data_IF_651317140501
#
_entry.id   IF_651317140501
#
_cell.length_a   1.000
_cell.length_b   1.000
_cell.length_c   1.000
_cell.angle_alpha   90.00
_cell.angle_beta   90.00
_cell.angle_gamma   90.00
#
_symmetry.space_group_name_H-M   'P 1'
#
loop_
_entity.id
_entity.type
_entity.pdbx_description
1 polymer ?
#
# COMPACT_ATOMS: atom_id res chain seq x y z
N UNK A 1 -5.80 3.36 12.32
CA UNK A 1 -5.26 4.52 11.92
C UNK A 1 -5.87 5.46 11.18
N UNK A 2 -6.07 5.10 10.13
CA UNK A 2 -6.75 5.70 8.41
C UNK A 2 -8.15 5.81 8.71
N UNK A 3 -8.60 5.12 9.15
CA UNK A 3 -10.64 4.96 9.51
C UNK A 3 -10.30 6.28 10.47
N UNK A 4 -9.53 6.32 11.13
CA UNK A 4 -9.45 8.03 12.49
C UNK A 4 -8.73 9.12 11.48
N UNK A 5 -8.68 8.82 10.76
CA UNK A 5 -7.95 10.71 9.97
C UNK A 5 -6.50 10.63 10.18
N UNK A 6 -5.95 9.58 10.57
CA UNK A 6 -4.44 9.68 11.16
C UNK A 6 -3.79 9.38 9.82
N UNK A 7 -2.40 9.96 9.21
CA UNK A 7 -1.67 9.86 8.58
C UNK A 7 -0.75 8.66 8.99
N UNK A 8 -0.73 7.43 8.47
CA UNK A 8 0.38 6.42 8.36
C UNK A 8 1.77 6.65 7.47
N UNK A 9 2.49 5.72 7.89
CA UNK A 9 4.07 5.73 7.47
C UNK A 9 4.53 4.52 7.45
N UNK A 10 4.66 3.39 6.46
CA UNK A 10 5.43 2.65 5.72
C UNK A 10 7.12 2.67 5.63
N UNK A 11 8.05 1.56 5.21
CA UNK A 11 8.38 1.31 5.12
C UNK A 11 8.95 0.28 3.44
N UNK A 12 9.52 0.09 2.41
CA UNK A 12 9.46 -0.55 1.85
C UNK A 12 10.26 -1.59 2.62
N UNK A 13 10.47 -3.23 2.37
CA UNK A 13 10.75 -4.34 2.82
C UNK A 13 11.28 -5.59 1.98
N UNK A 14 12.40 -6.04 1.93
CA UNK A 14 12.95 -6.86 1.05
C UNK A 14 13.40 -8.25 2.02
N UNK A 15 13.29 -9.55 1.51
CA UNK A 15 13.56 -10.65 2.01
C UNK A 15 14.69 -10.76 3.18
N UNK A 16 15.90 -9.48 2.83
CA UNK A 16 17.09 -9.22 3.30
C UNK A 16 16.98 -8.28 4.38
N UNK A 17 15.83 -7.78 4.44
CA UNK A 17 15.33 -6.62 5.48
C UNK A 17 15.47 -7.54 7.02
N UNK A 18 16.13 -6.41 7.92
CA UNK A 18 15.77 -7.04 9.34
C UNK A 18 14.05 -6.39 9.78
N UNK A 19 13.51 -7.70 8.85
CA UNK A 19 11.99 -7.72 9.25
C UNK A 19 11.32 -7.49 10.43
N UNK A 20 11.70 -8.33 11.67
CA UNK A 20 11.41 -8.23 12.66
C UNK A 20 11.63 -6.70 13.70
N UNK A 21 12.60 -6.28 13.10
CA UNK A 21 13.12 -4.76 13.73
C UNK A 21 12.46 -3.92 13.62
N UNK A 22 12.12 -3.68 11.68
CA UNK A 22 11.28 -2.49 11.40
C UNK A 22 10.14 -2.79 11.36
N UNK A 23 9.31 -3.93 11.87
CA UNK A 23 7.93 -3.94 12.61
C UNK A 23 7.70 -3.34 13.97
N UNK A 24 8.76 -3.53 14.78
CA UNK A 24 8.74 -2.53 15.78
C UNK A 24 9.37 -1.38 15.95
N UNK A 25 9.77 -0.66 14.92
CA UNK A 25 10.64 1.06 14.44
C UNK A 25 9.96 2.07 14.48
N UNK A 26 8.31 1.66 14.69
CA UNK A 26 7.40 2.77 14.37
C UNK A 26 6.61 3.02 13.26
N UNK A 27 7.26 2.46 12.23
CA UNK A 27 6.55 2.02 11.32
C UNK A 27 5.16 1.72 10.98
N UNK A 28 4.17 2.05 10.22
CA UNK A 28 2.63 1.04 10.66
C UNK A 28 2.52 0.24 9.48
N UNK A 29 3.26 0.20 8.48
CA UNK A 29 3.30 -1.33 7.25
C UNK A 29 5.03 -1.19 6.77
N UNK A 30 4.92 -2.38 6.79
CA UNK A 30 6.20 -3.02 6.05
C UNK A 30 5.51 -3.28 4.31
N UNK A 31 6.26 -2.20 3.06
CA UNK A 31 5.92 -3.05 2.21
C UNK A 31 6.67 -3.64 1.73
N UNK A 32 5.81 -4.96 0.97
CA UNK A 32 6.74 -6.05 0.35
C UNK A 32 6.07 -5.79 -1.57
N UNK A 33 7.20 -5.27 -1.88
CA UNK A 33 6.84 -5.35 -3.58
C UNK A 33 7.08 -6.44 -4.44
N UNK A 34 6.24 -6.95 -5.26
CA UNK A 34 6.36 -8.26 -5.99
C UNK A 34 6.38 -7.35 -7.24
N UNK A 35 6.24 -6.44 -7.73
CA UNK A 35 5.82 -6.55 -9.12
C UNK A 35 7.57 -5.79 -9.59
N UNK A 36 8.40 -4.87 -8.80
CA UNK A 36 9.53 -4.40 -9.68
C UNK A 36 10.88 -4.95 -8.82
N UNK A 37 10.78 -6.36 -8.13
CA UNK A 37 11.80 -7.10 -7.43
C UNK A 37 11.75 -8.31 -7.92
N UNK A 38 12.92 -9.25 -7.86
CA UNK A 38 12.69 -10.93 -7.68
C UNK A 38 12.62 -11.10 -6.84
N UNK A 39 11.44 -11.13 -5.71
CA UNK A 39 10.54 -11.25 -4.31
C UNK A 39 9.44 -11.92 -5.41
N UNK A 40 8.89 -13.28 -4.69
CA UNK A 40 8.09 -14.02 -4.92
C UNK A 40 7.01 -14.20 -4.13
N UNK A 41 5.60 -13.93 -4.02
CA UNK A 41 5.35 -13.91 -3.06
C UNK A 41 5.16 -15.50 -2.45
N UNK A 42 5.57 -16.29 -2.40
CA UNK A 42 5.40 -17.23 -1.31
C UNK A 42 6.96 -17.08 -0.57
N UNK A 43 7.69 -16.46 -1.34
CA UNK A 43 9.14 -16.36 -0.63
C UNK A 43 8.70 -15.39 0.86
N UNK A 44 7.81 -15.03 0.42
CA UNK A 44 7.47 -13.79 1.73
C UNK A 44 7.25 -14.16 2.94
N UNK A 45 6.49 -15.46 2.97
CA UNK A 45 5.62 -16.51 4.23
C UNK A 45 6.46 -16.16 5.46
N UNK A 46 7.57 -16.42 5.62
CA UNK A 46 9.02 -16.14 6.66
C UNK A 46 8.58 -15.06 7.14
N UNK A 47 9.14 -13.57 6.21
CA UNK A 47 8.73 -11.95 6.41
C UNK A 47 7.43 -11.96 7.42
N UNK A 48 6.25 -12.52 6.84
CA UNK A 48 5.18 -12.01 7.23
C UNK A 48 5.34 -12.69 8.45
N UNK A 49 5.50 -14.16 8.49
CA UNK A 49 5.52 -14.58 10.02
C UNK A 49 6.19 -14.06 11.63
N UNK A 50 7.47 -13.24 10.93
CA UNK A 50 8.00 -12.52 11.62
C UNK A 50 7.41 -10.89 12.01
N UNK A 51 6.42 -10.79 11.50
CA UNK A 51 5.81 -9.22 11.94
C UNK A 51 4.25 -9.98 12.67
N UNK A 52 4.04 -10.97 12.61
CA UNK A 52 2.78 -11.34 13.95
C UNK A 52 3.26 -10.97 15.29
N UNK A 53 1.80 -10.24 15.96
CA UNK A 53 1.63 -9.70 17.17
C UNK A 53 2.84 -8.42 16.97
N UNK A 54 3.43 -8.13 15.81
CA UNK A 54 4.52 -6.35 16.07
C UNK A 54 3.17 -5.73 15.61
N UNK A 55 4.05 -3.96 15.64
CA UNK A 55 2.91 -3.05 15.67
C UNK A 55 2.40 -2.70 13.90
N UNK A 56 3.80 -2.88 12.66
CA UNK A 56 3.66 -3.35 11.99
C UNK A 56 2.96 -3.81 11.33
N UNK A 57 1.88 -3.58 10.37
CA UNK A 57 0.79 -4.73 9.24
C UNK A 57 2.10 -4.96 8.14
N UNK A 58 1.88 -5.96 7.58
CA UNK A 58 2.43 -6.64 6.33
C UNK A 58 1.30 -5.93 5.00
N UNK A 59 1.84 -5.52 3.83
CA UNK A 59 1.15 -4.85 2.77
C UNK A 59 2.09 -5.60 1.65
N UNK A 60 1.54 -6.08 0.74
CA UNK A 60 2.22 -6.39 -0.46
C UNK A 60 1.71 -6.03 -1.80
N UNK A 61 2.35 -5.20 -2.70
CA UNK A 61 2.15 -5.05 -3.98
C UNK A 61 2.29 -6.01 -4.61
N UNK A 62 1.12 -6.70 -5.54
CA UNK A 62 1.40 -8.14 -6.41
C UNK A 62 1.73 -7.17 -7.61
N UNK A 63 2.18 -8.49 -8.52
CA UNK A 63 2.88 -7.65 -9.53
C UNK A 63 1.40 -7.63 -10.99
N UNK A 64 0.38 -8.24 -10.64
CA UNK A 64 -0.65 -7.75 -11.35
C UNK A 64 -2.09 -7.82 -10.68
N UNK A 65 -3.08 -7.73 -11.34
CA UNK A 65 -4.47 -7.65 -11.31
C UNK A 65 -5.30 -9.08 -11.06
N UNK A 66 -4.30 -10.07 -10.75
CA UNK A 66 -4.63 -11.31 -10.98
C UNK A 66 -5.34 -12.25 -9.82
N UNK A 67 -6.57 -12.73 -9.44
CA UNK A 67 -6.90 -13.88 -8.43
C UNK A 67 -6.19 -14.39 -7.60
N UNK A 68 -5.20 -15.47 -8.61
CA UNK A 68 -4.71 -15.84 -7.83
C UNK A 68 -3.14 -15.69 -6.97
N UNK A 69 -2.39 -14.14 -7.54
CA UNK A 69 -1.86 -13.25 -6.65
C UNK A 69 -1.98 -12.58 -5.59
N UNK A 70 -3.35 -12.36 -5.82
CA UNK A 70 -3.81 -11.58 -4.63
C UNK A 70 -4.04 -12.56 -3.68
N UNK A 71 -4.94 -13.73 -3.83
CA UNK A 71 -5.14 -14.98 -3.06
C UNK A 71 -3.65 -15.29 -2.46
N UNK A 72 -2.81 -15.40 -2.89
CA UNK A 72 -1.40 -15.89 -2.39
C UNK A 72 -0.93 -15.03 -1.51
N UNK A 73 -1.06 -13.42 -1.79
CA UNK A 73 -0.85 -12.48 -0.86
C UNK A 73 -1.00 -12.91 0.23
N UNK A 74 -2.71 -12.88 0.24
CA UNK A 74 -3.26 -13.22 1.54
C UNK A 74 -3.70 -14.21 2.70
N UNK A 75 -3.04 -14.84 1.67
CA UNK A 75 -3.29 -16.77 2.68
C UNK A 75 -1.87 -16.99 3.11
N UNK A 76 -0.61 -15.78 2.66
CA UNK A 76 0.81 -16.07 3.15
C UNK A 76 0.47 -14.51 4.90
N UNK A 77 -0.88 -14.06 4.68
CA UNK A 77 -0.76 -13.04 5.95
C UNK A 77 -0.67 -11.70 5.96
N UNK A 78 -1.07 -11.18 4.22
CA UNK A 78 -0.85 -9.50 4.16
C UNK A 78 -2.26 -9.07 4.61
N UNK A 79 -1.70 -7.68 5.64
CA UNK A 79 -3.48 -7.11 5.75
C UNK A 79 -3.44 -6.03 4.83
N UNK A 80 -2.58 -5.98 3.85
CA UNK A 80 -3.12 -5.33 2.47
C UNK A 80 -2.25 -5.58 1.29
N UNK A 81 -3.15 -5.02 0.28
CA UNK A 81 -3.19 -5.53 -1.05
C UNK A 81 -2.78 -4.06 -1.96
N UNK A 82 -1.74 -4.26 -2.37
CA UNK A 82 -2.06 -3.02 -3.77
C UNK A 82 -1.43 -3.56 -4.99
N UNK A 83 -2.88 -3.19 -5.68
CA UNK A 83 -2.79 -3.38 -7.53
C UNK A 83 -1.89 -2.78 -8.62
N UNK A 84 -0.86 -2.35 -9.06
CA UNK A 84 -0.74 -1.63 -9.91
C UNK A 84 -1.74 -1.84 -10.90
N UNK A 85 -1.34 -0.07 -12.06
CA UNK A 85 -2.28 -0.25 -13.27
C UNK A 85 -3.62 -0.40 -13.25
N UNK A 86 -4.10 -0.16 -11.96
CA UNK A 86 -5.63 -0.59 -12.41
C UNK A 86 -5.99 0.94 -12.88
N UNK A 87 -7.04 1.00 -13.91
CA UNK A 87 -7.49 1.56 -15.42
C UNK A 87 -8.36 2.13 -15.32
N UNK A 88 -9.72 0.76 -14.69
CA UNK A 88 -11.00 1.18 -15.07
C UNK A 88 -11.88 0.64 -13.65
N UNK A 89 -13.34 1.10 -13.90
CA UNK A 89 -13.91 0.59 -12.62
C UNK A 89 -14.08 -1.19 -12.50
N UNK A 90 -14.41 -1.62 -14.05
CA UNK A 90 -14.29 -3.33 -13.78
C UNK A 90 -13.59 -3.81 -13.27
N UNK A 91 -11.53 -3.10 -13.23
CA UNK A 91 -10.49 -4.02 -12.84
C UNK A 91 -10.68 -3.86 -11.04
N UNK A 92 -10.88 -2.83 -10.86
CA UNK A 92 -11.04 -2.26 -9.67
C UNK A 92 -12.25 -2.96 -8.58
N UNK A 93 -12.99 -3.02 -9.30
CA UNK A 93 -14.37 -4.02 -8.68
C UNK A 93 -14.30 -5.70 -8.72
N UNK A 94 -13.35 -6.09 -9.38
CA UNK A 94 -12.16 -7.27 -9.86
C UNK A 94 -11.29 -7.49 -8.52
N UNK A 95 -10.37 -6.32 -8.76
CA UNK A 95 -9.80 -6.50 -7.04
C UNK A 95 -10.01 -6.22 -5.69
N UNK A 96 -11.15 -5.82 -6.19
CA UNK A 96 -11.98 -5.63 -4.86
C UNK A 96 -12.86 -6.87 -4.44
N UNK A 97 -13.18 -7.29 -5.18
CA UNK A 97 -14.32 -9.10 -5.44
C UNK A 97 -13.04 -9.98 -4.87
N UNK A 98 -11.55 -9.88 -5.32
CA UNK A 98 -10.65 -10.92 -5.05
C UNK A 98 -10.10 -10.78 -4.01
N UNK A 99 -10.29 -9.56 -3.15
CA UNK A 99 -9.81 -9.59 -1.66
C UNK A 99 -10.56 -10.01 -0.59
N UNK A 100 -11.77 -9.82 -0.89
CA UNK A 100 -12.70 -10.45 -0.27
C UNK A 100 -13.70 -11.76 0.03
N UNK A 101 -14.67 -12.23 0.93
CA UNK A 101 -14.72 -13.74 1.07
C UNK A 101 -16.30 -13.15 0.98
N UNK A 102 -17.20 -14.43 0.01
CA UNK A 102 -18.51 -14.22 -0.01
C UNK A 102 -19.04 -13.49 1.07
N UNK A 103 -20.12 -13.27 0.80
CA UNK A 103 -20.57 -12.61 -0.21
C UNK A 103 -20.60 -11.34 -1.04
N UNK A 104 -19.36 -10.79 0.11
CA UNK A 104 -18.84 -9.66 -0.87
C UNK A 104 -18.03 -9.51 -2.22
N UNK A 105 -17.28 -10.72 -2.09
CA UNK A 105 -16.69 -11.03 -2.71
C UNK A 105 -16.31 -12.57 -3.42
N UNK A 106 -14.87 -12.64 -3.99
CA UNK A 106 -15.03 -14.39 -4.20
C UNK A 106 -13.68 -15.40 -3.52
N UNK A 107 -12.96 -14.35 -3.06
CA UNK A 107 -11.91 -15.04 -2.32
C UNK A 107 -12.20 -16.41 -1.61
N UNK A 108 -11.50 -17.27 -2.38
CA UNK A 108 -11.56 -18.73 -1.53
C UNK A 108 -10.75 -18.83 -0.03
N UNK A 109 -11.16 -19.99 0.64
CA UNK A 109 -10.89 -20.03 1.75
C UNK A 109 -9.55 -20.81 1.77
N UNK A 110 -8.89 -20.68 2.78
CA UNK A 110 -7.35 -20.91 3.34
C UNK A 110 -7.26 -21.34 4.94
N UNK A 111 -8.73 -21.58 5.32
CA UNK A 111 -8.69 -21.64 7.12
C UNK A 111 -7.72 -20.62 7.83
N UNK A 112 -8.13 -20.49 9.05
CA UNK A 112 -7.68 -19.74 9.90
C UNK A 112 -6.32 -20.15 9.95
N UNK A 113 -5.50 -18.96 9.89
CA UNK A 113 -3.94 -19.28 10.29
C UNK A 113 -3.07 -18.27 11.61
N UNK A 114 -4.24 -17.48 11.80
CA UNK A 114 -4.04 -16.92 13.01
C UNK A 114 -3.49 -15.46 12.55
N UNK A 115 -3.29 -15.11 11.86
CA UNK A 115 -2.60 -13.58 11.15
C UNK A 115 -3.63 -12.60 11.51
N UNK A 116 -4.60 -13.08 11.86
CA UNK A 116 -5.79 -11.61 11.84
C UNK A 116 -5.79 -12.18 13.46
N UNK A 117 -5.81 -13.28 14.04
CA UNK A 117 -6.19 -13.25 15.55
C UNK A 117 -7.40 -14.42 15.78
N UNK A 118 -7.53 -14.59 17.00
CA UNK A 118 -8.63 -15.25 17.41
C UNK A 118 -9.73 -15.13 16.83
N UNK A 119 -11.03 -16.27 16.51
CA UNK A 119 -12.44 -15.93 16.10
C UNK A 119 -13.15 -16.98 16.90
N UNK A 120 -14.26 -16.94 17.04
CA UNK A 120 -15.51 -17.81 17.66
C UNK A 120 -15.45 -18.93 16.79
N UNK A 121 -15.54 -18.74 15.25
CA UNK A 121 -15.84 -19.33 13.97
C UNK A 121 -15.62 -18.64 12.71
N UNK A 122 -15.67 -19.42 11.75
CA UNK A 122 -14.83 -19.13 10.25
C UNK A 122 -16.10 -17.76 9.67
N UNK A 123 -17.24 -17.45 10.03
CA UNK A 123 -17.76 -16.72 9.72
C UNK A 123 -17.63 -14.99 10.34
N UNK A 124 -17.57 -15.38 11.90
CA UNK A 124 -16.50 -14.09 12.29
C UNK A 124 -15.17 -13.46 11.70
N UNK A 125 -14.30 -14.70 11.50
CA UNK A 125 -13.31 -14.71 10.93
C UNK A 125 -13.23 -14.23 9.61
N UNK A 126 -14.39 -14.67 8.83
CA UNK A 126 -14.76 -13.74 7.14
C UNK A 126 -15.13 -12.14 7.33
N UNK A 127 -15.86 -12.39 8.51
CA UNK A 127 -16.68 -10.53 8.80
C UNK A 127 -15.25 -9.48 8.90
N UNK A 128 -14.72 -10.39 9.76
CA UNK A 128 -13.61 -9.13 10.68
C UNK A 128 -12.52 -8.99 9.38
N UNK A 129 -11.98 -9.60 8.58
CA UNK A 129 -11.11 -10.35 7.35
C UNK A 129 -11.51 -9.26 6.45
N UNK A 130 -12.97 -8.81 5.58
CA UNK A 130 -13.17 -8.30 4.90
C UNK A 130 -13.25 -6.85 5.02
N UNK A 131 -13.95 -6.54 6.49
CA UNK A 131 -13.79 -5.21 7.44
C UNK A 131 -12.77 -4.54 7.68
N UNK A 132 -11.20 -5.63 7.78
CA UNK A 132 -9.94 -4.96 8.54
C UNK A 132 -9.25 -4.97 7.16
N UNK A 133 -8.89 -5.81 5.67
CA UNK A 133 -8.05 -5.57 4.82
C UNK A 133 -7.84 -4.71 4.08
N UNK A 134 -6.94 -4.23 4.00
CA UNK A 134 -6.35 -2.66 3.03
C UNK A 134 -6.62 -2.77 1.65
N UNK A 135 -7.30 -2.28 0.96
CA UNK A 135 -7.64 -2.70 -0.18
C UNK A 135 -6.74 -1.39 -1.22
N UNK A 136 -6.04 -1.48 -1.67
CA UNK A 136 -4.91 -0.33 -2.32
C UNK A 136 -4.85 -0.39 -3.73
N UNK A 137 -5.63 0.61 -4.83
CA UNK A 137 -5.23 0.77 -6.44
C UNK A 137 -4.10 1.45 -6.16
N UNK A 138 -3.49 1.34 -7.51
CA UNK A 138 -2.89 2.26 -7.99
C UNK A 138 -3.36 2.95 -9.21
N UNK A 139 -3.00 4.27 -9.30
CA UNK A 139 -3.11 5.16 -10.04
C UNK A 139 -1.96 5.81 -10.87
N UNK A 140 -1.51 5.79 -11.62
CA UNK A 140 -0.62 5.76 -12.27
C UNK A 140 -0.38 5.50 -14.01
N UNK A 141 -1.59 5.76 -14.83
CA UNK A 141 -1.54 6.16 -16.25
C UNK A 141 -2.91 6.88 -16.74
N UNK A 142 -2.71 7.40 -18.17
CA UNK A 142 -3.80 8.54 -18.28
C UNK A 142 -5.02 7.84 -18.22
N UNK A 143 -4.87 6.38 -18.65
CA UNK A 143 -6.53 5.87 -18.54
C UNK A 143 -7.41 5.76 -17.15
N UNK A 144 -6.47 5.21 -15.99
CA UNK A 144 -6.49 5.77 -15.05
C UNK A 144 -7.37 7.02 -14.27
N UNK A 145 -6.32 7.64 -14.69
CA UNK A 145 -6.69 9.78 -14.42
C UNK A 145 -8.20 10.07 -15.11
N UNK A 146 -8.43 9.35 -16.58
CA UNK A 146 -9.51 9.37 -16.90
C UNK A 146 -10.90 8.93 -16.40
N UNK A 147 -10.60 7.44 -15.49
CA UNK A 147 -11.36 7.05 -15.16
C UNK A 147 -11.61 6.91 -13.49
N UNK A 148 -11.03 7.96 -13.53
CA UNK A 148 -10.75 8.34 -11.91
C UNK A 148 -11.71 8.04 -10.96
N UNK A 149 -12.90 8.82 -11.23
CA UNK A 149 -14.34 9.20 -10.59
C UNK A 149 -14.85 7.58 -10.71
N UNK A 150 -14.70 6.95 -11.86
CA UNK A 150 -15.71 5.85 -11.74
C UNK A 150 -14.14 4.56 -10.58
N UNK A 151 -13.64 4.86 -10.63
CA UNK A 151 -12.83 4.21 -10.00
C UNK A 151 -12.85 4.04 -8.52
N UNK A 152 -12.92 5.30 -8.24
CA UNK A 152 -13.40 5.84 -7.18
C UNK A 152 -14.67 5.66 -6.32
N UNK A 153 -15.86 5.38 -7.55
CA UNK A 153 -17.28 4.66 -7.09
C UNK A 153 -17.39 3.60 -6.33
N UNK A 154 -15.94 2.57 -6.72
CA UNK A 154 -15.97 1.22 -6.17
C UNK A 154 -16.27 1.22 -4.71
N UNK A 155 -17.04 0.44 -4.18
CA UNK A 155 -17.24 -0.22 -2.61
C UNK A 155 -15.81 -1.08 -2.20
N UNK A 156 -15.20 -0.44 -0.87
CA UNK A 156 -14.32 -1.35 -0.18
C UNK A 156 -13.22 -0.94 -0.82
N UNK A 157 -12.76 0.15 -1.82
CA UNK A 157 -11.31 0.60 -1.86
C UNK A 157 -10.97 1.76 -0.25
N UNK A 158 -9.51 1.67 -0.16
CA UNK A 158 -9.86 2.27 1.47
C UNK A 158 -8.46 3.27 0.91
N UNK A 159 -7.47 2.63 0.60
CA UNK A 159 -6.69 3.83 -0.70
C UNK A 159 -6.54 4.07 -1.77
N UNK A 160 -6.35 5.20 -2.27
CA UNK A 160 -5.88 5.63 -3.44
C UNK A 160 -4.87 5.85 -3.63
N UNK A 161 -3.51 4.26 -4.23
CA UNK A 161 -2.24 4.96 -4.17
C UNK A 161 -1.79 5.74 -5.67
N UNK A 162 -0.80 6.86 -5.37
CA UNK A 162 -0.19 7.55 -6.46
C UNK A 162 1.06 6.39 -6.74
N UNK A 163 1.40 5.97 -8.20
CA UNK A 163 2.61 5.64 -8.67
C UNK A 163 3.51 6.73 -8.65
N UNK A 164 4.34 7.29 -8.29
CA UNK A 164 4.93 8.76 -9.10
C UNK A 164 5.60 8.75 -9.91
N UNK A 165 6.04 7.88 -10.43
CA UNK A 165 7.20 7.90 -11.49
C UNK A 165 6.50 7.75 -13.04
N UNK A 166 5.38 6.43 -12.74
CA UNK A 166 4.61 6.45 -13.64
C UNK A 166 3.47 7.16 -14.12
N UNK A 167 2.89 7.71 -13.04
CA UNK A 167 2.17 8.54 -13.49
C UNK A 167 3.08 9.68 -14.14
N UNK A 168 4.35 10.12 -13.83
CA UNK A 168 4.95 11.26 -14.03
C UNK A 168 5.23 10.89 -16.11
N UNK A 169 5.63 9.85 -16.44
CA UNK A 169 5.89 9.43 -17.11
C UNK A 169 4.57 9.35 -18.59
N UNK A 170 3.53 9.24 -17.89
CA UNK A 170 2.16 8.94 -18.36
C UNK A 170 1.66 10.37 -18.54
N UNK A 171 1.80 11.42 -18.02
CA UNK A 171 1.86 12.72 -18.15
C UNK A 171 2.84 13.67 -18.94
N UNK A 172 3.70 12.74 -19.40
CA UNK A 172 4.61 13.37 -20.58
C UNK A 172 5.75 13.96 -19.60
N UNK A 173 6.15 14.23 -18.76
CA UNK A 173 7.01 15.47 -17.59
C UNK A 173 7.75 14.17 -16.90
N UNK A 174 8.78 13.35 -17.56
CA UNK A 174 8.92 12.41 -16.77
C UNK A 174 9.85 12.53 -15.82
N UNK A 175 9.69 12.19 -14.72
CA UNK A 175 9.97 12.44 -13.38
C UNK A 175 10.43 14.28 -13.16
N UNK A 176 9.54 14.93 -13.42
CA UNK A 176 9.89 16.30 -13.13
C UNK A 176 8.55 16.40 -11.93
N UNK A 177 8.77 16.01 -11.03
CA UNK A 177 7.58 16.55 -9.94
C UNK A 177 7.19 17.26 -9.47
N UNK A 178 7.65 18.75 -9.69
CA UNK A 178 7.84 20.00 -9.58
C UNK A 178 6.73 20.60 -10.65
N UNK A 179 6.82 20.02 -11.67
CA UNK A 179 5.99 19.89 -13.00
C UNK A 179 4.72 20.62 -12.39
N UNK A 180 4.32 21.75 -12.88
CA UNK A 180 2.67 22.72 -12.59
C UNK A 180 1.49 21.33 -13.11
N UNK A 181 1.63 20.62 -13.79
CA UNK A 181 0.71 19.48 -14.46
C UNK A 181 1.15 18.30 -14.09
N UNK A 182 2.02 18.43 -12.74
CA UNK A 182 2.05 17.38 -11.96
C UNK A 182 1.44 17.54 -10.32
N UNK A 183 1.71 18.35 -10.67
CA UNK A 183 1.15 18.93 -8.87
C UNK A 183 -0.08 19.56 -8.83
N UNK A 184 -1.24 20.39 -10.29
CA UNK A 184 -2.43 19.84 -10.34
C UNK A 184 -2.91 18.36 -10.28
N UNK A 185 -2.46 17.72 -11.08
CA UNK A 185 -2.57 16.46 -10.97
C UNK A 185 -3.22 15.35 -9.81
N UNK A 186 -2.39 16.18 -9.05
CA UNK A 186 -1.93 15.63 -7.38
C UNK A 186 -3.07 16.03 -6.44
N UNK A 187 -3.38 17.56 -6.84
CA UNK A 187 -4.56 17.52 -6.08
C UNK A 187 -5.89 17.56 -6.62
N UNK A 188 -6.18 17.26 -7.62
CA UNK A 188 -7.57 16.25 -8.58
C UNK A 188 -7.74 15.06 -7.92
N UNK A 189 -6.18 14.75 -7.26
CA UNK A 189 -6.47 13.14 -6.82
C UNK A 189 -7.19 13.07 -5.66
N UNK A 190 -6.49 14.20 -4.97
CA UNK A 190 -6.93 14.21 -3.67
C UNK A 190 -8.18 14.76 -3.23
N UNK A 191 -8.87 15.86 -4.22
CA UNK A 191 -10.11 16.02 -4.08
C UNK A 191 -10.89 15.17 -4.37
N UNK A 192 -10.70 14.59 -5.91
CA UNK A 192 -11.44 13.08 -6.26
C UNK A 192 -11.70 12.15 -5.26
N UNK A 193 -10.23 11.85 -4.62
CA UNK A 193 -10.49 10.95 -3.33
C UNK A 193 -11.32 11.45 -2.36
N UNK A 194 -11.09 12.76 -1.45
CA UNK A 194 -12.17 12.92 -0.91
C UNK A 194 -13.09 13.43 -1.12
N UNK A 195 -14.07 13.48 -1.78
CA UNK A 195 -15.48 13.47 -2.49
C UNK A 195 -16.22 11.78 -2.25
N UNK A 196 -15.13 10.80 -2.53
CA UNK A 196 -15.80 9.61 -2.66
C UNK A 196 -15.18 8.96 -1.04
N UNK A 197 -14.39 9.62 0.03
CA UNK A 197 -14.24 9.49 1.09
C UNK A 197 -13.06 8.14 0.99
N UNK A 198 -12.20 8.09 0.00
CA UNK A 198 -11.26 7.27 -0.15
C UNK A 198 -10.13 8.01 0.35
N UNK A 199 -8.75 7.45 0.82
CA UNK A 199 -7.88 8.23 1.14
C UNK A 199 -6.88 8.39 0.66
N UNK A 200 -6.41 9.20 -0.47
CA UNK A 200 -5.10 9.43 -1.20
C UNK A 200 -3.77 8.88 -0.64
N UNK A 201 -3.07 8.70 -1.28
CA UNK A 201 -1.53 7.89 -0.68
C UNK A 201 -0.52 8.06 -1.98
N UNK A 202 0.60 7.76 -1.25
CA UNK A 202 2.05 8.18 -2.63
C UNK A 202 2.48 6.79 -2.49
N UNK A 203 3.58 6.35 -3.12
CA UNK A 203 3.94 5.03 -2.83
C UNK A 203 5.52 5.11 -2.35
N UNK A 204 5.70 6.75 -3.13
CA UNK A 204 6.98 6.97 -2.29
C UNK A 204 6.88 8.70 -2.66
N UNK A 205 7.78 9.23 -1.53
CA UNK A 205 7.22 10.85 -1.87
C UNK A 205 8.13 11.40 -2.72
N UNK A 206 8.79 11.85 -3.96
CA UNK A 206 9.58 12.47 -4.61
C UNK A 206 10.14 13.71 -4.08
N UNK A 207 11.72 13.35 -4.65
CA UNK A 207 12.56 14.38 -4.42
C UNK A 207 12.33 15.88 -4.75
N UNK A 208 12.50 16.84 -3.80
CA UNK A 208 12.07 18.07 -3.74
C UNK A 208 10.77 18.11 -3.34
N UNK A 209 9.91 17.63 -2.95
CA UNK A 209 8.29 17.30 -2.49
C UNK A 209 8.59 17.46 -0.92
N UNK A 210 7.71 18.12 -0.17
CA UNK A 210 7.64 17.80 1.34
C UNK A 210 6.64 16.80 1.40
N UNK A 211 6.33 15.81 2.04
CA UNK A 211 5.32 14.91 2.51
C UNK A 211 4.97 15.90 3.85
N UNK A 212 4.99 17.11 4.60
CA UNK A 212 3.98 17.74 5.24
C UNK A 212 3.26 18.38 4.06
N UNK A 213 3.20 19.15 2.98
CA UNK A 213 2.30 19.80 1.87
C UNK A 213 1.28 19.02 1.69
N UNK A 214 1.79 17.47 1.67
CA UNK A 214 1.08 16.17 0.66
C UNK A 214 0.30 15.97 1.67
N UNK A 215 0.56 15.77 3.35
CA UNK A 215 -0.64 16.05 4.41
C UNK A 215 -1.51 16.86 4.25
N UNK A 216 -1.08 18.70 4.30
CA UNK A 216 -1.92 19.24 4.05
C UNK A 216 -2.95 19.12 3.00
N UNK A 217 -2.51 18.66 1.44
CA UNK A 217 -3.48 18.20 0.78
C UNK A 217 -4.58 17.25 0.63
N UNK A 218 -4.34 16.15 1.74
CA UNK A 218 -5.40 15.32 1.82
C UNK A 218 -4.89 13.72 2.55
N UNK A 219 -3.22 13.41 1.76
CA UNK A 219 -2.46 12.37 1.57
C UNK A 219 -2.44 11.77 2.78
N UNK A 220 -2.56 10.57 3.32
CA UNK A 220 -2.52 9.67 4.58
C UNK A 220 -1.67 8.89 4.50
N UNK A 221 -1.34 8.38 3.27
CA UNK A 221 -0.84 6.60 3.04
C UNK A 221 0.76 7.20 2.32
N UNK A 222 1.94 6.77 2.82
CA UNK A 222 3.32 6.99 2.55
C UNK A 222 4.47 5.75 2.72
N UNK A 223 4.97 5.40 1.88
CA UNK A 223 6.06 4.26 2.07
C UNK A 223 7.46 5.19 1.77
N UNK A 224 8.24 5.08 2.91
CA UNK A 224 9.72 6.10 3.44
C UNK A 224 10.25 5.01 3.11
N UNK A 225 11.53 5.65 3.04
CA UNK A 225 13.10 4.66 2.50
C UNK A 225 13.97 4.88 4.04
N UNK A 226 13.26 3.26 4.58
CA UNK A 226 14.02 3.06 5.99
C UNK A 226 15.34 3.08 5.76
N UNK A 227 16.45 2.51 5.34
CA UNK A 227 17.20 2.17 4.70
C UNK A 227 18.66 4.07 4.83
N UNK A 228 17.95 4.76 3.81
CA UNK A 228 18.60 6.41 3.81
C UNK A 228 18.63 7.00 5.36
N UNK A 229 17.47 6.53 6.43
CA UNK A 229 17.58 7.08 7.64
C UNK A 229 18.58 6.11 8.57
N UNK A 230 18.53 4.74 8.71
CA UNK A 230 19.55 3.76 9.06
C UNK A 230 20.76 4.31 8.74
N UNK A 231 21.46 4.82 7.76
CA UNK A 231 22.40 5.41 7.01
C UNK A 231 22.88 6.33 8.02
N UNK A 232 22.36 7.35 8.13
CA UNK A 232 22.19 8.87 8.57
C UNK A 232 22.60 8.57 9.67
N UNK A 233 21.73 8.03 10.75
CA UNK A 233 21.73 7.06 12.14
C UNK A 233 23.06 6.63 12.62
N UNK A 234 23.22 5.82 11.98
CA UNK A 234 24.70 4.92 11.86
C UNK A 234 25.82 6.20 11.89
N UNK A 235 25.46 7.10 10.92
CA UNK A 235 26.72 8.34 10.65
C UNK A 235 26.91 8.82 11.53
N UNK A 236 25.69 9.48 12.04
CA UNK A 236 25.89 10.50 12.95
C UNK A 236 26.17 9.69 14.55
N UNK A 237 25.71 8.00 15.25
CA UNK A 237 26.25 7.77 15.96
C UNK A 237 27.84 7.09 15.85
N UNK A 238 28.26 7.35 14.52
CA UNK A 238 30.03 6.65 15.00
C UNK A 238 30.78 8.00 14.74
N UNK A 239 30.30 9.30 14.38
CA UNK A 239 30.85 10.96 14.54
C UNK A 239 30.66 10.93 15.90
N UNK A 240 30.18 10.39 16.73
CA UNK A 240 30.54 10.90 18.34
C UNK A 240 32.07 9.95 18.47
N UNK A 241 32.40 9.13 18.22
CA UNK A 241 33.57 8.45 18.47
C UNK A 241 35.11 8.89 17.88
N UNK A 242 35.61 9.34 18.64
CA UNK A 242 37.64 9.51 17.57
C UNK A 242 38.04 8.48 17.29
N UNK A 243 38.58 8.38 16.28
CA UNK A 243 39.42 6.88 15.06
C UNK A 243 40.11 7.87 14.77
#
# INVERSE_FOLDING_TARGET
MLKAGKTVVGASAYLSSPVGFLADAGFDFLLFDTQHSTMIIKELESSLQAMRGKKAIPVIRVGDNYQDQICYALDIGAKGIIVPMVNSKEEAEHMVRCCKYPPEGIRSAAGMRGEWGEFKDYNEYMSAVNEQLLIIPMIETMKALNNLEEILSVPGIDVLLVGPSDLSIALGIALDYLNPKYQETLDRIAEASKDAGVIPGMYFVPGGMDPNDLVERGFKFFTRPWNRWATAGIQEGLATIKR
#
